data_IF_597734073212
#
_entry.id   IF_597734073212
#
_cell.length_a   1.000
_cell.length_b   1.000
_cell.length_c   1.000
_cell.angle_alpha   90.00
_cell.angle_beta   90.00
_cell.angle_gamma   90.00
#
_symmetry.space_group_name_H-M   'P 1'
#
loop_
_entity.id
_entity.type
_entity.pdbx_description
1 polymer ?
#
# COMPACT_ATOMS: atom_id res chain seq x y z
N UNK A 1 -11.80 -1.98 -13.55
CA UNK A 1 -12.42 -0.48 -12.67
C UNK A 1 -12.85 -0.38 -11.65
N UNK A 2 -12.38 0.18 -10.62
CA UNK A 2 -13.25 0.71 -9.35
C UNK A 2 -14.67 1.39 -9.64
N UNK A 3 -15.91 0.79 -9.76
CA UNK A 3 -17.07 1.53 -10.06
C UNK A 3 -17.68 2.63 -8.76
N UNK A 4 -17.61 2.11 -7.85
CA UNK A 4 -17.80 2.64 -6.39
C UNK A 4 -16.73 3.87 -5.93
N UNK A 5 -16.04 4.71 -6.83
CA UNK A 5 -15.11 5.49 -7.10
C UNK A 5 -16.25 6.69 -6.36
N UNK A 6 -16.45 7.62 -5.14
CA UNK A 6 -16.89 9.03 -5.05
C UNK A 6 -16.45 9.77 -5.83
N UNK A 7 -17.41 9.74 -7.04
CA UNK A 7 -18.05 11.40 -8.24
C UNK A 7 -17.35 11.13 -9.10
N UNK A 8 -17.26 9.94 -9.75
CA UNK A 8 -16.00 9.29 -10.93
C UNK A 8 -16.77 8.46 -11.14
N UNK A 9 -17.92 7.57 -10.89
CA UNK A 9 -19.31 6.81 -11.40
C UNK A 9 -19.47 6.60 -12.83
N UNK A 10 -20.26 7.53 -13.46
CA UNK A 10 -20.72 7.64 -14.58
C UNK A 10 -19.62 7.49 -15.69
N UNK A 11 -18.54 8.25 -15.19
CA UNK A 11 -16.98 8.35 -16.27
C UNK A 11 -16.55 6.55 -16.21
N UNK A 12 -16.53 6.11 -15.15
CA UNK A 12 -15.94 5.27 -15.34
C UNK A 12 -16.81 3.74 -15.79
N UNK A 13 -17.98 3.69 -15.84
CA UNK A 13 -18.83 2.97 -16.99
C UNK A 13 -18.75 3.64 -18.26
N UNK A 14 -19.00 5.00 -18.51
CA UNK A 14 -18.41 4.91 -20.21
C UNK A 14 -17.39 3.84 -20.27
N UNK A 15 -16.50 4.24 -19.90
CA UNK A 15 -14.75 3.78 -20.27
C UNK A 15 -14.67 2.35 -19.78
N UNK A 16 -15.47 1.61 -19.18
CA UNK A 16 -15.57 0.14 -19.31
C UNK A 16 -16.21 -0.30 -20.69
N UNK A 17 -17.12 0.44 -21.07
CA UNK A 17 -18.25 0.02 -22.33
C UNK A 17 -16.83 -0.05 -23.58
N UNK A 18 -16.13 1.57 -23.76
CA UNK A 18 -15.01 1.66 -24.33
C UNK A 18 -14.36 0.65 -24.64
N UNK A 19 -13.58 0.36 -23.45
CA UNK A 19 -13.01 -0.53 -23.43
C UNK A 19 -13.04 -2.13 -23.41
N UNK A 20 -13.81 -2.34 -23.61
CA UNK A 20 -15.09 -4.10 -23.91
C UNK A 20 -15.21 -3.77 -25.19
N UNK A 21 -15.66 -2.81 -25.99
CA UNK A 21 -16.04 -2.65 -27.51
C UNK A 21 -14.57 -2.84 -28.02
N UNK A 22 -13.50 -2.56 -27.62
CA UNK A 22 -12.12 -2.73 -28.10
C UNK A 22 -11.29 -4.04 -27.80
N UNK A 23 -11.91 -4.38 -27.16
CA UNK A 23 -11.18 -6.06 -27.23
C UNK A 23 -10.65 -6.11 -25.68
N UNK A 24 -10.54 -5.34 -24.61
CA UNK A 24 -10.63 -5.56 -23.47
C UNK A 24 -10.92 -6.11 -22.72
N UNK A 25 -10.39 -7.12 -21.95
CA UNK A 25 -11.20 -7.68 -20.51
C UNK A 25 -11.17 -6.75 -19.58
N UNK A 26 -12.36 -6.56 -19.25
CA UNK A 26 -12.79 -5.42 -18.09
C UNK A 26 -13.18 -6.42 -16.93
N UNK A 27 -12.33 -5.90 -16.04
CA UNK A 27 -13.26 -6.39 -14.75
C UNK A 27 -13.61 -5.75 -13.57
N UNK A 28 -14.79 -5.21 -13.07
CA UNK A 28 -15.11 -4.83 -11.84
C UNK A 28 -14.66 -4.90 -10.68
N UNK A 29 -14.18 -3.66 -9.85
CA UNK A 29 -14.16 -3.91 -8.52
C UNK A 29 -14.44 -5.24 -7.34
N UNK A 30 -13.87 -5.53 -6.56
CA UNK A 30 -14.24 -7.08 -5.82
C UNK A 30 -15.55 -6.37 -4.72
N UNK A 31 -16.38 -7.14 -4.87
CA UNK A 31 -17.51 -7.02 -4.05
C UNK A 31 -17.08 -6.53 -2.59
N UNK A 32 -17.71 -5.66 -2.07
CA UNK A 32 -17.85 -5.38 -0.77
C UNK A 32 -16.31 -4.26 0.11
N UNK A 33 -15.57 -4.79 -1.45
CA UNK A 33 -14.41 -3.90 -1.30
C UNK A 33 -14.03 -2.97 -2.04
N UNK A 34 -13.27 -1.58 -1.84
CA UNK A 34 -12.68 -1.16 -2.59
C UNK A 34 -11.04 -0.92 -2.83
N UNK A 35 -11.43 -1.35 -4.43
CA UNK A 35 -9.73 -0.95 -4.99
C UNK A 35 -8.96 -0.16 -5.13
N UNK A 36 -7.79 0.78 -4.15
CA UNK A 36 -7.29 1.31 -3.50
C UNK A 36 -5.57 1.83 -4.67
N UNK A 37 -5.21 0.78 -4.46
CA UNK A 37 -3.77 0.53 -5.41
C UNK A 37 -4.17 0.93 -6.46
N UNK A 38 -2.77 1.17 -6.91
CA UNK A 38 -2.41 1.71 -8.31
C UNK A 38 -1.17 1.14 -8.81
N UNK A 39 -1.57 0.29 -9.95
CA UNK A 39 -0.52 -0.89 -10.32
C UNK A 39 -0.99 -1.18 -11.93
N UNK A 40 0.30 -1.15 -12.23
CA UNK A 40 0.43 -1.76 -13.95
C UNK A 40 1.39 -2.78 -13.59
N UNK A 41 0.98 -3.67 -14.65
CA UNK A 41 2.01 -4.84 -15.28
C UNK A 41 2.10 -4.83 -16.94
N UNK A 42 3.06 -5.26 -17.61
CA UNK A 42 3.55 -5.37 -18.81
C UNK A 42 4.21 -7.07 -18.67
N UNK A 43 3.48 -7.60 -19.85
CA UNK A 43 4.06 -9.58 -19.92
C UNK A 43 4.87 -9.07 -21.74
N UNK A 44 5.98 -9.07 -21.67
CA UNK A 44 6.65 -9.02 -23.16
C UNK A 44 7.55 -10.09 -23.10
N UNK A 45 7.22 -10.66 -24.53
CA UNK A 45 8.29 -12.02 -24.74
C UNK A 45 9.48 -11.10 -25.18
N UNK A 46 10.59 -11.70 -24.92
CA UNK A 46 12.01 -11.57 -25.37
C UNK A 46 13.12 -12.49 -25.17
N UNK A 47 13.76 -12.78 -26.30
CA UNK A 47 14.87 -13.72 -26.42
C UNK A 47 13.66 -15.38 -26.21
N UNK A 48 12.72 -15.55 -26.92
CA UNK A 48 11.56 -17.03 -26.13
C UNK A 48 11.33 -16.74 -24.96
N UNK A 49 11.44 -16.20 -23.64
CA UNK A 49 11.18 -16.07 -22.93
C UNK A 49 10.35 -14.68 -22.28
N UNK A 50 9.11 -15.43 -21.38
CA UNK A 50 8.28 -13.90 -21.30
C UNK A 50 9.10 -13.41 -19.92
N UNK A 51 9.14 -11.90 -19.86
CA UNK A 51 9.01 -10.79 -18.98
C UNK A 51 8.37 -10.47 -18.71
N UNK A 52 8.21 -9.80 -17.29
CA UNK A 52 7.08 -9.38 -16.52
C UNK A 52 7.73 -7.87 -15.83
N UNK A 53 7.18 -6.43 -16.03
CA UNK A 53 7.43 -5.51 -15.65
C UNK A 53 6.51 -4.80 -15.11
N UNK A 54 6.81 -4.22 -13.90
CA UNK A 54 6.01 -3.62 -12.64
C UNK A 54 5.56 -2.50 -12.38
N UNK A 55 4.41 -1.77 -12.57
CA UNK A 55 4.29 -0.55 -11.82
C UNK A 55 3.73 -0.77 -10.78
N UNK A 56 4.07 0.06 -9.31
CA UNK A 56 3.37 0.22 -8.44
C UNK A 56 3.45 1.77 -7.85
N UNK A 57 2.64 2.15 -7.75
CA UNK A 57 2.48 3.84 -7.31
C UNK A 57 2.01 3.97 -6.11
N UNK A 58 1.46 4.96 -5.75
CA UNK A 58 0.90 5.82 -4.45
C UNK A 58 -0.28 6.38 -5.00
N UNK A 59 0.12 7.31 -6.04
CA UNK A 59 -0.94 8.18 -6.94
C UNK A 59 -1.93 7.32 -7.92
N UNK A 60 -2.40 8.54 -8.14
CA UNK A 60 -3.61 7.51 -9.31
C UNK A 60 -3.06 8.05 -10.53
N UNK A 61 -3.34 7.33 -11.72
CA UNK A 61 -3.06 7.85 -13.10
C UNK A 61 -3.71 9.16 -13.60
N UNK A 62 -4.17 9.99 -12.84
CA UNK A 62 -4.64 11.47 -13.36
C UNK A 62 -3.52 12.25 -13.69
N UNK A 63 -3.29 12.24 -15.10
CA UNK A 63 -2.75 13.46 -15.57
C UNK A 63 -2.61 14.63 -14.86
N UNK A 64 -4.04 15.37 -14.71
CA UNK A 64 -4.43 16.82 -14.29
C UNK A 64 -3.72 16.46 -12.56
N UNK A 65 -3.61 15.52 -12.20
CA UNK A 65 -3.81 15.64 -10.14
C UNK A 65 -2.11 15.17 -10.03
N UNK A 66 -1.93 14.75 -11.16
CA UNK A 66 0.03 14.40 -11.41
C UNK A 66 0.58 15.64 -11.00
N UNK A 67 0.31 16.62 -11.50
CA UNK A 67 0.88 18.06 -11.60
C UNK A 67 0.65 18.61 -10.08
N UNK A 68 -0.18 18.44 -8.95
CA UNK A 68 -0.07 19.37 -8.09
C UNK A 68 -0.28 17.94 -7.22
N UNK A 69 -0.74 16.80 -7.02
CA UNK A 69 0.07 15.73 -5.72
C UNK A 69 1.48 15.48 -6.00
N UNK A 70 2.25 14.98 -4.81
CA UNK A 70 3.53 14.84 -4.74
C UNK A 70 3.12 13.16 -4.88
N UNK A 71 3.41 12.58 -5.93
CA UNK A 71 3.45 10.72 -5.57
C UNK A 71 4.78 9.88 -5.58
N UNK A 72 4.96 8.79 -5.76
CA UNK A 72 6.29 7.89 -5.80
C UNK A 72 5.67 6.66 -6.62
N UNK A 73 6.26 6.64 -7.87
CA UNK A 73 6.02 5.32 -8.67
C UNK A 73 7.42 4.42 -9.00
N UNK A 74 7.25 2.93 -8.19
CA UNK A 74 8.63 2.15 -8.52
C UNK A 74 7.78 1.38 -10.16
N UNK A 75 9.12 1.62 -11.33
CA UNK A 75 8.94 0.95 -12.35
C UNK A 75 9.94 -0.13 -12.06
N UNK A 76 10.06 -1.60 -12.45
CA UNK A 76 10.73 -2.59 -12.00
C UNK A 76 10.67 -3.95 -12.96
N UNK A 77 11.49 -4.49 -12.87
CA UNK A 77 11.94 -5.94 -13.48
C UNK A 77 11.72 -7.34 -12.84
N UNK A 78 11.62 -6.52 -11.40
CA UNK A 78 12.05 -7.65 -10.54
C UNK A 78 10.55 -9.00 -10.28
N UNK A 79 11.80 -10.06 -10.49
CA UNK A 79 10.88 -11.33 -10.17
C UNK A 79 9.91 -11.71 -9.43
N UNK A 80 10.14 -11.55 -7.88
CA UNK A 80 9.31 -11.48 -6.83
C UNK A 80 7.99 -10.46 -7.07
N UNK A 81 8.35 -9.30 -7.26
CA UNK A 81 7.50 -8.56 -7.17
C UNK A 81 6.52 -8.58 -8.63
N UNK A 82 6.69 -9.05 -9.62
CA UNK A 82 6.52 -9.54 -11.00
C UNK A 82 5.28 -10.32 -10.52
N UNK A 83 5.57 -11.81 -9.78
CA UNK A 83 4.72 -13.09 -9.09
C UNK A 83 3.61 -12.39 -8.18
N UNK A 84 4.26 -11.55 -7.37
CA UNK A 84 3.18 -10.50 -6.47
C UNK A 84 2.06 -9.87 -6.85
N UNK A 85 2.13 -9.16 -8.06
CA UNK A 85 1.29 -8.51 -8.85
C UNK A 85 0.77 -9.23 -9.80
N UNK A 86 1.23 -10.39 -10.59
CA UNK A 86 0.35 -11.72 -10.88
C UNK A 86 -0.65 -12.60 -9.62
N UNK A 87 -0.58 -12.44 -8.83
CA UNK A 87 -1.31 -12.81 -7.65
C UNK A 87 -2.16 -11.97 -7.33
N UNK A 88 -2.07 -10.57 -7.20
CA UNK A 88 -2.75 -9.94 -6.62
C UNK A 88 -4.17 -9.51 -7.66
N UNK A 89 -3.51 -9.48 -9.14
CA UNK A 89 -4.51 -9.12 -10.67
C UNK A 89 -5.22 -10.44 -10.31
N UNK A 90 -4.98 -11.52 -10.22
CA UNK A 90 -6.17 -12.64 -10.42
C UNK A 90 -6.83 -13.08 -9.11
N UNK A 91 -6.07 -11.83 -7.79
CA UNK A 91 -7.16 -12.17 -6.94
C UNK A 91 -8.45 -11.08 -7.09
N UNK A 92 -7.79 -9.79 -7.43
CA UNK A 92 -9.14 -9.00 -8.21
C UNK A 92 -9.88 -9.10 -9.44
N UNK A 93 -9.82 -10.55 -9.92
CA UNK A 93 -10.21 -10.78 -11.20
C UNK A 93 -10.66 -11.84 -10.55
N UNK A 94 -10.96 -12.49 -9.46
CA UNK A 94 -12.07 -13.47 -8.80
C UNK A 94 -11.28 -15.24 -9.46
N UNK A 95 -10.40 -15.14 -9.25
CA UNK A 95 -9.56 -16.36 -10.11
C UNK A 95 -9.07 -17.02 -8.28
N UNK A 96 -8.84 -16.34 -7.54
CA UNK A 96 -7.82 -16.90 -6.77
C UNK A 96 -7.79 -16.12 -4.95
N UNK A 97 -8.32 -17.23 -4.55
CA UNK A 97 -8.05 -16.60 -2.57
C UNK A 97 -6.67 -16.80 -2.24
N UNK A 98 -5.36 -15.96 -2.79
CA UNK A 98 -4.58 -15.51 -2.51
C UNK A 98 -3.84 -14.95 -0.57
N UNK A 99 -3.21 -15.92 0.04
CA UNK A 99 -3.47 -15.66 1.42
C UNK A 99 -1.88 -14.95 1.63
N UNK A 100 -0.98 -15.26 0.76
CA UNK A 100 0.73 -14.95 0.85
C UNK A 100 1.23 -14.15 -0.14
N UNK A 101 1.93 -12.90 0.43
CA UNK A 101 2.81 -12.32 -0.93
C UNK A 101 4.58 -12.13 -0.54
N UNK A 102 5.09 -12.36 -1.54
CA UNK A 102 6.61 -12.35 -1.23
C UNK A 102 7.50 -10.50 -0.76
N UNK A 103 6.90 -9.38 -1.21
CA UNK A 103 6.87 -8.86 -0.96
C UNK A 103 6.20 -7.85 -0.97
N UNK A 104 4.97 -7.60 -1.94
CA UNK A 104 3.84 -6.81 -1.80
C UNK A 104 2.97 -6.74 0.12
N UNK A 105 2.58 -5.81 0.76
CA UNK A 105 1.52 -5.65 1.57
C UNK A 105 0.43 -5.54 0.84
N UNK A 106 -0.42 -6.45 1.23
CA UNK A 106 -1.72 -6.25 0.66
C UNK A 106 -2.97 -6.58 1.33
N UNK A 107 -3.75 -5.17 1.57
CA UNK A 107 -5.14 -4.62 2.49
C UNK A 107 -6.51 -5.85 1.51
N UNK A 108 -7.31 -6.42 2.40
CA UNK A 108 -7.22 -6.61 3.91
C UNK A 108 -6.25 -7.68 4.46
N UNK A 109 -5.55 -8.49 3.74
CA UNK A 109 -5.65 -9.78 3.89
C UNK A 109 -4.26 -9.59 4.96
N UNK A 110 -3.07 -8.77 4.15
CA UNK A 110 -1.55 -9.31 5.35
C UNK A 110 -1.25 -7.40 5.21
N UNK A 111 -1.97 -6.58 4.88
CA UNK A 111 -0.88 -5.12 5.77
C UNK A 111 -0.79 -5.02 6.93
N UNK A 112 -2.09 -5.20 7.60
CA UNK A 112 -2.24 -4.58 8.95
C UNK A 112 -1.19 -5.72 10.00
N UNK A 113 -1.35 -6.84 9.60
CA UNK A 113 -0.31 -7.55 10.81
C UNK A 113 1.29 -7.70 10.57
N UNK A 114 1.28 -7.43 8.95
CA UNK A 114 2.94 -7.54 8.62
C UNK A 114 3.50 -5.78 9.17
N UNK A 115 2.52 -5.19 9.06
CA UNK A 115 3.14 -3.30 9.55
C UNK A 115 3.42 -3.84 11.30
N UNK A 116 2.73 -4.48 11.56
CA UNK A 116 2.69 -4.66 13.43
C UNK A 116 4.24 -5.57 13.80
N UNK A 117 4.04 -6.48 12.61
CA UNK A 117 5.55 -7.37 12.88
C UNK A 117 6.52 -6.67 12.40
N UNK A 118 6.70 -5.56 11.32
CA UNK A 118 7.85 -4.65 11.42
C UNK A 118 8.17 -3.66 12.72
N UNK A 119 7.14 -3.70 12.94
CA UNK A 119 7.10 -2.53 14.64
C UNK A 119 8.01 -3.27 15.56
N UNK A 120 7.17 -4.40 16.08
CA UNK A 120 7.56 -5.43 16.90
C UNK A 120 8.90 -5.62 16.95
N UNK A 121 9.28 -6.14 15.06
CA UNK A 121 10.91 -6.29 15.19
C UNK A 121 12.29 -5.00 15.79
N UNK A 122 11.58 -3.56 15.63
CA UNK A 122 12.12 -2.61 16.41
C UNK A 122 12.13 -2.57 17.30
N UNK A 123 11.17 -2.96 18.00
CA UNK A 123 11.03 -3.09 19.42
C UNK A 123 12.00 -4.11 19.91
N UNK A 124 12.35 -5.67 19.40
CA UNK A 124 13.02 -6.57 19.73
C UNK A 124 14.66 -5.88 19.48
N UNK A 125 15.02 -5.08 18.21
CA UNK A 125 16.29 -4.44 18.16
C UNK A 125 16.35 -3.78 19.05
N UNK A 126 15.67 -2.07 19.70
CA UNK A 126 16.00 -1.95 20.82
C UNK A 126 15.67 -2.35 22.25
N UNK A 127 15.01 -3.20 22.62
CA UNK A 127 15.59 -4.29 23.60
C UNK A 127 16.93 -5.22 23.93
N UNK A 128 17.41 -5.12 22.53
CA UNK A 128 18.86 -5.72 22.24
C UNK A 128 19.98 -5.06 22.47
N UNK A 129 19.68 -3.39 22.23
CA UNK A 129 20.54 -2.72 22.15
C UNK A 129 20.90 -3.00 20.60
N UNK A 130 20.64 -2.94 19.90
CA UNK A 130 20.80 -2.91 18.53
C UNK A 130 20.03 -1.25 18.12
N UNK A 131 20.81 -1.32 16.74
CA UNK A 131 20.19 0.19 15.95
C UNK A 131 18.74 -0.02 15.34
N UNK A 132 17.95 0.39 15.73
CA UNK A 132 16.48 0.21 15.72
C UNK A 132 15.90 1.94 15.37
N UNK A 133 14.81 2.05 14.58
CA UNK A 133 13.79 3.15 14.26
C UNK A 133 12.80 2.87 13.37
N UNK A 134 11.52 4.01 13.64
CA UNK A 134 10.86 3.99 12.39
C UNK A 134 10.48 5.78 12.01
N UNK A 135 10.41 5.28 10.56
CA UNK A 135 10.37 6.47 9.68
C UNK A 135 8.92 6.46 9.37
N UNK A 136 8.00 7.06 9.12
CA UNK A 136 6.72 7.11 8.53
C UNK A 136 5.91 8.00 7.67
N UNK A 137 5.80 8.34 6.67
CA UNK A 137 5.01 9.25 5.72
C UNK A 137 3.75 9.07 5.40
N UNK A 138 2.50 9.39 5.37
CA UNK A 138 1.11 9.35 5.47
C UNK A 138 0.41 10.24 5.19
N UNK A 139 -1.14 10.14 4.80
CA UNK A 139 -1.95 10.94 4.61
C UNK A 139 -2.55 11.50 6.07
N UNK A 140 -3.02 9.99 6.79
CA UNK A 140 -3.64 10.27 7.65
C UNK A 140 -2.89 8.57 8.88
N UNK A 141 -3.32 8.83 10.15
CA UNK A 141 -2.93 7.58 10.66
C UNK A 141 -4.17 7.89 11.97
N UNK A 142 -5.12 6.65 11.85
CA UNK A 142 -6.08 7.02 12.27
C UNK A 142 -6.61 5.09 13.13
N UNK A 143 -5.60 4.24 12.60
CA UNK A 143 -6.37 3.01 12.85
C UNK A 143 -5.27 2.65 14.22
N UNK A 144 -6.15 1.99 15.57
CA UNK A 144 -5.72 2.01 17.12
C UNK A 144 -4.84 1.20 17.24
N UNK A 145 -5.08 0.20 16.78
CA UNK A 145 -4.12 -1.25 16.82
C UNK A 145 -2.79 -0.96 16.20
N UNK A 146 -2.88 -0.04 15.47
CA UNK A 146 -1.25 0.93 15.00
C UNK A 146 -0.61 1.54 15.65
N UNK A 147 -1.10 2.31 16.30
CA UNK A 147 -1.37 3.71 17.05
C UNK A 147 -0.90 3.34 18.85
N UNK A 148 -1.36 2.25 18.64
CA UNK A 148 -1.17 1.43 20.34
C UNK A 148 0.15 0.67 20.37
N UNK A 149 0.93 -0.01 19.38
CA UNK A 149 1.70 -0.34 19.02
C UNK A 149 2.87 0.20 18.71
N UNK A 150 2.82 1.22 18.17
CA UNK A 150 4.26 2.94 17.93
C UNK A 150 4.28 3.06 19.49
N UNK A 151 3.28 3.16 20.21
CA UNK A 151 3.63 3.63 21.87
C UNK A 151 4.04 2.59 22.84
N UNK A 152 3.79 1.34 22.30
CA UNK A 152 4.42 0.27 22.59
C UNK A 152 6.37 0.59 22.01
N UNK A 153 6.42 1.13 21.00
CA UNK A 153 7.63 1.13 20.50
C UNK A 153 8.16 2.35 21.45
N UNK A 154 7.47 3.20 21.39
CA UNK A 154 7.93 4.60 22.15
C UNK A 154 8.52 4.15 23.03
N UNK A 155 7.72 3.77 24.24
CA UNK A 155 7.75 3.25 25.66
C UNK A 155 9.33 2.20 25.99
N UNK A 156 9.40 1.58 24.73
CA UNK A 156 10.75 0.27 24.68
C UNK A 156 11.97 1.16 24.04
N UNK A 157 11.53 2.65 23.72
CA UNK A 157 13.16 3.21 23.24
C UNK A 157 13.15 3.35 21.90
N UNK A 158 12.32 3.06 21.04
CA UNK A 158 12.22 2.96 19.51
C UNK A 158 12.25 4.92 19.24
N UNK A 159 13.27 4.95 18.56
CA UNK A 159 13.11 6.69 17.88
C UNK A 159 11.49 6.67 16.87
N UNK A 160 10.90 7.45 16.96
CA UNK A 160 9.50 6.93 15.65
C UNK A 160 9.39 8.28 14.96
N UNK A 161 9.62 8.94 14.07
CA UNK A 161 9.44 9.80 13.25
C UNK A 161 7.92 9.41 12.30
N UNK A 162 7.31 10.61 12.53
CA UNK A 162 6.10 10.90 11.77
C UNK A 162 5.52 12.21 11.20
N UNK A 163 5.02 11.41 9.39
CA UNK A 163 4.87 12.88 8.71
C UNK A 163 3.74 12.16 8.38
N UNK A 164 2.86 13.44 9.10
CA UNK A 164 1.19 13.10 8.94
C UNK A 164 0.75 14.47 8.22
N UNK A 165 0.27 14.18 6.65
CA UNK A 165 -0.63 16.04 6.40
C UNK A 165 -1.91 15.76 7.12
N UNK A 166 -2.72 14.97 7.34
CA UNK A 166 -4.05 15.12 7.52
C UNK A 166 -4.42 14.47 9.07
N UNK A 167 -5.13 13.70 9.13
CA UNK A 167 -6.15 13.40 10.39
C UNK A 167 -5.02 12.19 11.04
N UNK A 168 -4.79 12.70 12.42
CA UNK A 168 -3.46 11.88 12.79
C UNK A 168 -4.38 12.11 14.24
N UNK A 169 -4.58 10.88 14.92
CA UNK A 169 -4.71 10.06 16.35
C UNK A 169 -3.62 10.12 17.51
N UNK A 170 -2.70 9.76 16.81
CA UNK A 170 -1.93 8.98 17.95
C UNK A 170 -1.05 10.91 18.11
N UNK A 171 -0.63 10.71 19.56
CA UNK A 171 0.24 12.05 20.53
C UNK A 171 1.26 11.88 20.73
N UNK A 172 1.91 13.17 20.90
CA UNK A 172 3.61 12.89 20.84
C UNK A 172 3.74 13.31 22.08
N UNK A 173 4.95 13.30 22.65
CA UNK A 173 5.18 14.21 23.90
C UNK A 173 4.64 13.27 25.26
N UNK A 174 3.48 12.59 25.38
CA UNK A 174 3.23 12.06 26.59
C UNK A 174 3.96 11.29 27.48
N UNK A 175 4.80 11.52 29.04
CA UNK A 175 5.44 10.95 29.33
C UNK A 175 5.08 9.49 29.86
N UNK A 176 6.11 8.70 29.30
CA UNK A 176 5.74 6.89 29.90
C UNK A 176 4.84 6.27 28.41
N UNK A 177 4.81 7.03 27.71
CA UNK A 177 4.00 6.51 26.58
C UNK A 177 4.49 6.89 25.36
N UNK A 178 4.66 8.34 24.74
CA UNK A 178 4.71 8.70 23.33
C UNK A 178 6.23 9.57 23.14
N UNK A 179 7.01 9.36 24.43
CA UNK A 179 8.36 11.02 24.60
C UNK A 179 9.25 10.38 22.95
N UNK A 180 9.21 9.26 22.37
CA UNK A 180 10.27 8.82 21.43
C UNK A 180 9.15 9.47 19.72
N UNK A 181 8.33 9.66 20.15
CA UNK A 181 7.72 9.76 18.82
C UNK A 181 7.36 11.41 18.52
N UNK A 182 8.00 11.57 17.24
CA UNK A 182 8.09 13.34 16.86
C UNK A 182 6.99 13.15 15.60
N UNK A 183 5.68 13.84 15.31
CA UNK A 183 5.18 14.14 14.55
C UNK A 183 5.26 15.30 13.99
N UNK A 184 5.30 15.46 12.69
CA UNK A 184 5.39 16.73 11.52
C UNK A 184 4.39 16.55 10.42
#
# INVERSE_FOLDING_TARGET
>A
IELRARFDEDNNIRWARQLERSGVHVVYGVIGLKTHTKIARVIRREKGALRTYSHVGTGNYNSKTAALYTDLGLLSADADLGQDLISLFNYLTGFSKQSAYRKLLVAPTTLRERMLELIEREIEHARAGRRCGIKAKMNALVDQRLIDKLYEASTAGVPVELIVRGACSCTSGVAGLSEQIRIR
#
